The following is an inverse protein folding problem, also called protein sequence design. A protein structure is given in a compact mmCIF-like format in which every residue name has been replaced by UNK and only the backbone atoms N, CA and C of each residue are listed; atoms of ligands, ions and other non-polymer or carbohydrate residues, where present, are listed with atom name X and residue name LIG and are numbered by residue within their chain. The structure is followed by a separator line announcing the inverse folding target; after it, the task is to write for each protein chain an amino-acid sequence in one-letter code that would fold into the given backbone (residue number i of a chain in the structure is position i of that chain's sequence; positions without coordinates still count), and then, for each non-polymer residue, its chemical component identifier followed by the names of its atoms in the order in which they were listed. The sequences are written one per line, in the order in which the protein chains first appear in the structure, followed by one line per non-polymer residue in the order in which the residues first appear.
data_IF_296971228328
#
_entry.id   IF_296971228328
#
_cell.length_a   1.000
_cell.length_b   1.000
_cell.length_c   1.000
_cell.angle_alpha   90.00
_cell.angle_beta   90.00
_cell.angle_gamma   90.00
#
_symmetry.space_group_name_H-M   'P 1'
#
loop_
_entity.id
_entity.type
_entity.pdbx_description
1 polymer ?
#
# COMPACT_ATOMS: atom_id res chain seq x y z
N UNK A 1 -34.40 9.83 -22.79
CA UNK A 1 -33.30 9.36 -21.89
C UNK A 1 -32.81 7.83 -21.38
N UNK A 2 -31.79 7.51 -21.96
CA UNK A 2 -31.02 5.89 -20.91
C UNK A 2 -31.75 5.43 -19.52
N UNK A 3 -32.30 4.14 -19.31
CA UNK A 3 -32.49 3.77 -18.29
C UNK A 3 -31.38 3.69 -17.01
N UNK A 4 -31.00 4.37 -16.36
CA UNK A 4 -29.49 3.93 -15.94
C UNK A 4 -29.48 2.83 -15.24
N UNK A 5 -30.22 1.82 -15.59
CA UNK A 5 -29.87 0.18 -15.04
C UNK A 5 -29.24 -0.62 -16.38
N UNK A 6 -29.15 -0.06 -17.70
CA UNK A 6 -28.52 -0.40 -18.91
C UNK A 6 -26.94 -0.08 -18.79
N UNK A 7 -26.15 0.32 -17.81
CA UNK A 7 -25.22 1.38 -17.87
C UNK A 7 -24.35 -0.44 -16.89
N UNK A 8 -22.80 -0.72 -17.57
CA UNK A 8 -22.03 -1.65 -16.55
C UNK A 8 -21.20 -0.41 -16.49
N UNK A 9 -20.87 -1.32 -14.91
CA UNK A 9 -19.46 -0.44 -14.29
C UNK A 9 -18.30 -0.15 -15.36
N UNK A 10 -18.35 -1.35 -15.98
CA UNK A 10 -16.87 -1.61 -17.55
C UNK A 10 -17.02 -0.18 -18.29
N UNK A 11 -18.24 0.39 -18.25
CA UNK A 11 -18.92 1.38 -19.22
C UNK A 11 -18.13 2.61 -18.63
N UNK A 12 -18.15 2.57 -17.51
CA UNK A 12 -17.07 4.05 -16.89
C UNK A 12 -15.99 3.79 -16.84
N UNK A 13 -15.18 2.81 -16.97
CA UNK A 13 -13.94 2.54 -17.24
C UNK A 13 -13.16 3.61 -18.00
N UNK A 14 -12.29 5.13 -18.09
CA UNK A 14 -11.68 5.14 -19.51
C UNK A 14 -10.79 4.11 -19.82
N UNK A 15 -10.31 2.87 -19.36
CA UNK A 15 -9.55 1.92 -20.09
C UNK A 15 -9.69 0.48 -19.84
N UNK A 16 -9.59 -0.25 -20.35
CA UNK A 16 -10.08 -1.36 -20.39
C UNK A 16 -9.13 -2.44 -19.41
N UNK A 17 -9.54 -3.30 -18.10
CA UNK A 17 -8.03 -4.01 -17.50
C UNK A 17 -7.05 -4.91 -17.86
N UNK A 18 -7.33 -5.28 -19.38
CA UNK A 18 -6.22 -5.34 -20.12
C UNK A 18 -4.84 -4.46 -20.34
N UNK A 19 -4.81 -3.18 -19.92
CA UNK A 19 -4.33 -1.90 -20.45
C UNK A 19 -3.43 -1.57 -19.13
N UNK A 20 -4.62 -2.00 -18.24
CA UNK A 20 -4.03 -1.89 -16.72
C UNK A 20 -3.09 -2.75 -16.52
N UNK A 21 -3.50 -4.20 -16.30
CA UNK A 21 -2.44 -5.21 -15.90
C UNK A 21 -1.06 -5.17 -16.61
N UNK A 22 -1.03 -4.71 -18.17
CA UNK A 22 0.24 -4.44 -18.90
C UNK A 22 0.90 -3.30 -18.74
N UNK A 23 0.11 -2.52 -17.52
CA UNK A 23 1.11 -0.84 -17.09
C UNK A 23 1.51 -1.85 -15.67
N UNK A 24 0.91 -2.81 -15.13
CA UNK A 24 1.75 -3.16 -14.15
C UNK A 24 2.87 -4.12 -14.31
N UNK A 25 3.07 -5.10 -15.34
CA UNK A 25 3.55 -5.97 -16.01
C UNK A 25 5.00 -5.25 -16.22
N UNK A 26 4.84 -4.25 -17.10
CA UNK A 26 6.10 -3.35 -17.39
C UNK A 26 6.46 -2.54 -16.35
N UNK A 27 5.77 -2.36 -15.35
CA UNK A 27 6.62 -1.68 -14.12
C UNK A 27 6.80 -2.50 -13.17
N UNK A 28 6.62 -3.49 -12.72
CA UNK A 28 7.44 -4.65 -12.07
C UNK A 28 8.85 -5.09 -13.32
N UNK A 29 8.91 -5.39 -14.33
CA UNK A 29 10.18 -5.65 -15.19
C UNK A 29 10.78 -4.61 -15.44
N UNK A 30 10.63 -3.29 -15.16
CA UNK A 30 11.60 -2.31 -15.17
C UNK A 30 12.23 -2.39 -13.47
N UNK A 31 10.95 -2.32 -12.04
CA UNK A 31 11.71 -2.56 -11.12
C UNK A 31 12.33 -4.34 -10.80
N UNK A 32 12.09 -4.85 -11.28
CA UNK A 32 13.36 -5.97 -11.27
C UNK A 32 14.86 -5.64 -10.76
N UNK A 33 15.39 -6.29 -9.82
CA UNK A 33 14.98 -7.26 -8.58
C UNK A 33 14.28 -6.52 -7.13
N UNK A 34 13.72 -5.61 -7.28
CA UNK A 34 13.51 -4.29 -6.15
C UNK A 34 12.43 -5.30 -5.36
N UNK A 35 11.10 -6.20 -5.97
CA UNK A 35 9.97 -6.67 -5.41
C UNK A 35 11.03 -7.70 -4.22
N UNK A 36 11.63 -8.37 -4.39
CA UNK A 36 12.37 -9.22 -3.25
C UNK A 36 13.10 -7.64 -1.69
N UNK A 37 13.31 -6.75 -2.45
CA UNK A 37 13.61 -5.91 -1.00
C UNK A 37 12.26 -5.52 -0.16
N UNK A 38 11.02 -5.10 -1.42
CA UNK A 38 9.71 -5.20 -1.02
C UNK A 38 9.14 -6.25 -0.09
N UNK A 39 9.57 -7.47 -0.71
CA UNK A 39 9.57 -8.71 0.58
C UNK A 39 10.08 -8.26 1.71
N UNK A 40 11.34 -7.62 2.22
CA UNK A 40 12.11 -7.80 3.08
C UNK A 40 11.80 -6.34 4.05
N UNK A 41 10.89 -5.56 3.22
CA UNK A 41 10.45 -4.71 4.24
C UNK A 41 9.28 -4.71 4.67
N UNK A 42 8.61 -5.64 4.23
CA UNK A 42 7.05 -6.25 5.02
C UNK A 42 7.14 -7.19 6.16
N UNK A 43 8.19 -7.75 5.78
CA UNK A 43 8.93 -8.77 7.05
C UNK A 43 9.44 -7.73 7.89
N UNK A 44 10.06 -7.11 7.99
CA UNK A 44 11.01 -6.05 8.55
C UNK A 44 9.76 -5.34 9.43
N UNK A 45 8.53 -4.84 8.65
CA UNK A 45 7.73 -4.11 9.28
C UNK A 45 6.65 -5.34 10.38
N UNK A 46 6.28 -6.41 9.74
CA UNK A 46 5.94 -7.36 10.80
C UNK A 46 6.94 -7.67 12.20
N UNK A 47 7.60 -7.83 11.54
CA UNK A 47 9.00 -7.95 12.96
C UNK A 47 8.68 -6.80 13.71
N UNK A 48 8.89 -5.69 13.46
CA UNK A 48 8.64 -4.49 14.02
C UNK A 48 7.25 -4.11 14.94
N UNK A 49 6.55 -4.71 14.63
CA UNK A 49 4.80 -4.72 15.33
C UNK A 49 5.41 -5.88 16.26
N UNK A 50 6.33 -7.24 15.96
CA UNK A 50 6.33 -7.70 17.23
C UNK A 50 6.83 -7.90 17.85
N UNK A 51 8.23 -7.26 17.70
CA UNK A 51 9.34 -6.78 18.57
C UNK A 51 9.35 -4.88 18.98
N UNK A 52 8.36 -4.46 19.07
CA UNK A 52 8.41 -2.95 18.95
C UNK A 52 9.75 -2.40 20.04
N UNK A 53 10.34 -1.30 19.56
CA UNK A 53 11.15 -0.60 19.75
C UNK A 53 10.96 0.74 19.57
N UNK A 54 11.29 2.03 19.90
CA UNK A 54 11.24 3.59 19.62
C UNK A 54 12.05 3.10 18.10
N UNK A 55 13.40 2.79 18.49
CA UNK A 55 13.66 2.75 16.59
C UNK A 55 13.23 2.52 15.63
N UNK A 56 12.67 0.96 15.59
CA UNK A 56 11.89 0.10 14.74
C UNK A 56 10.69 0.68 14.51
N UNK A 57 9.84 1.59 15.27
CA UNK A 57 8.72 2.11 15.11
C UNK A 57 8.70 3.49 14.61
N UNK A 58 10.03 4.08 14.47
CA UNK A 58 10.18 5.65 13.90
C UNK A 58 10.84 4.82 12.41
N UNK A 59 11.36 3.60 12.63
CA UNK A 59 11.51 3.26 11.16
C UNK A 59 10.67 3.03 10.55
N UNK A 60 9.73 2.08 11.13
CA UNK A 60 8.02 1.86 10.08
C UNK A 60 7.91 2.84 9.62
N UNK A 61 7.38 3.90 10.59
CA UNK A 61 6.60 4.99 10.11
C UNK A 61 7.55 6.08 9.09
N UNK A 62 8.61 6.15 8.87
CA UNK A 62 9.70 6.91 7.92
C UNK A 62 9.39 5.86 6.76
N UNK A 63 9.79 4.50 6.77
CA UNK A 63 9.71 3.74 5.96
C UNK A 63 8.47 3.72 5.13
N UNK A 64 7.19 3.67 5.61
CA UNK A 64 6.13 3.63 5.11
C UNK A 64 5.98 4.89 4.57
N UNK A 65 6.48 6.67 5.30
CA UNK A 65 6.10 7.90 4.08
C UNK A 65 7.12 7.61 2.95
N UNK A 66 8.46 7.18 2.85
CA UNK A 66 9.31 7.13 1.94
C UNK A 66 8.62 6.56 0.87
N UNK A 67 8.00 5.37 1.00
CA UNK A 67 7.01 3.87 0.36
C UNK A 67 5.97 4.77 -0.57
N UNK A 68 5.14 5.27 0.40
CA UNK A 68 4.46 6.82 -0.23
C UNK A 68 4.64 7.28 -1.07
N UNK A 69 5.65 7.84 -0.73
CA UNK A 69 6.31 8.93 -1.81
C UNK A 69 6.52 8.10 -2.99
N UNK A 70 7.14 7.11 -2.84
CA UNK A 70 8.13 6.16 -4.10
C UNK A 70 6.92 6.32 -4.73
N UNK A 71 5.33 5.42 -4.38
CA UNK A 71 4.74 5.28 -4.83
C UNK A 71 4.49 6.34 -5.84
N UNK A 72 3.87 7.49 -5.30
CA UNK A 72 3.52 8.84 -5.74
C UNK A 72 3.99 8.66 -6.89
N UNK A 73 5.32 9.21 -6.48
CA UNK A 73 6.18 9.56 -7.74
C UNK A 73 6.41 8.70 -9.06
N UNK A 74 6.52 7.47 -8.58
CA UNK A 74 6.71 5.92 -9.74
C UNK A 74 5.75 5.94 -10.48
N UNK A 75 4.49 4.93 -9.69
CA UNK A 75 3.83 4.38 -9.78
C UNK A 75 2.43 5.77 -10.43
N UNK A 76 2.27 6.88 -9.66
CA UNK A 76 1.20 7.34 -9.79
C UNK A 76 1.73 7.91 -11.08
N UNK A 77 2.51 8.79 -10.98
CA UNK A 77 2.97 10.13 -11.97
C UNK A 77 3.66 9.34 -12.80
N UNK A 78 4.41 8.57 -13.00
CA UNK A 78 5.31 8.55 -14.04
C UNK A 78 4.43 7.07 -15.13
N UNK A 79 4.20 6.35 -14.01
CA UNK A 79 3.39 5.09 -14.81
C UNK A 79 1.73 5.38 -15.20
N UNK A 80 1.27 5.64 -14.42
CA UNK A 80 -0.33 5.73 -14.37
C UNK A 80 -1.07 7.17 -15.08
N UNK A 81 -0.07 8.56 -14.48
CA UNK A 81 -1.16 9.49 -14.94
C UNK A 81 -1.16 9.58 -16.61
N UNK A 82 -0.23 9.09 -17.08
CA UNK A 82 -0.38 9.12 -18.86
C UNK A 82 -1.60 8.04 -19.24
N UNK A 83 -1.88 7.13 -19.05
CA UNK A 83 -3.50 6.29 -19.15
C UNK A 83 -4.53 6.94 -18.18
N UNK A 84 -4.40 7.65 -17.27
CA UNK A 84 -5.35 8.17 -16.44
C UNK A 84 -4.87 9.89 -16.13
N UNK A 85 -5.10 10.64 -16.88
CA UNK A 85 -4.98 12.36 -15.90
C UNK A 85 -5.24 12.48 -15.10
N UNK A 86 -6.48 12.14 -14.46
CA UNK A 86 -6.53 12.31 -12.96
C UNK A 86 -6.23 11.87 -11.95
N UNK A 87 -5.04 11.08 -12.11
CA UNK A 87 -3.98 10.74 -11.12
C UNK A 87 -2.88 12.15 -11.20
N UNK A 88 -2.58 13.04 -11.85
CA UNK A 88 -2.12 14.27 -11.41
C UNK A 88 -2.76 14.80 -10.21
N UNK A 89 -4.10 15.16 -9.87
CA UNK A 89 -4.26 15.56 -9.00
C UNK A 89 -4.89 14.55 -7.82
N UNK A 90 -4.67 13.78 -8.10
CA UNK A 90 -4.45 12.47 -6.57
C UNK A 90 -3.20 12.68 -5.82
N UNK A 91 -2.35 12.87 -6.57
CA UNK A 91 -0.47 12.47 -6.30
C UNK A 91 -0.25 13.13 -5.48
N UNK A 92 -1.03 14.89 -5.25
CA UNK A 92 -0.89 15.35 -3.81
C UNK A 92 -1.12 14.63 -2.51
N UNK A 93 -2.40 13.92 -2.97
CA UNK A 93 -3.04 13.10 -1.14
C UNK A 93 -2.52 12.31 -0.86
N UNK A 94 -1.41 11.56 -2.21
CA UNK A 94 -0.79 10.31 -1.74
C UNK A 94 0.87 11.04 -0.80
N UNK A 95 1.04 12.21 -1.30
CA UNK A 95 1.83 13.21 -0.90
C UNK A 95 1.79 13.45 0.26
N UNK A 96 0.33 13.96 1.00
CA UNK A 96 -0.18 14.56 2.05
C UNK A 96 0.17 13.42 3.25
N UNK A 97 -0.21 11.96 2.62
CA UNK A 97 -0.57 10.89 3.84
C UNK A 97 0.74 10.43 3.76
N UNK A 98 1.70 10.39 2.87
CA UNK A 98 3.04 10.41 3.60
C UNK A 98 4.00 11.41 4.42
N UNK A 99 3.72 12.64 4.16
CA UNK A 99 3.85 13.99 5.11
C UNK A 99 3.38 13.29 6.79
N UNK A 100 1.88 13.14 7.02
CA UNK A 100 1.03 12.66 8.38
C UNK A 100 2.37 11.56 8.65
N UNK A 101 2.64 10.66 7.76
CA UNK A 101 3.15 9.35 8.68
C UNK A 101 4.33 10.05 9.08
N UNK A 102 5.22 10.65 8.20
CA UNK A 102 6.77 11.82 8.85
C UNK A 102 6.46 12.26 10.24
N UNK A 103 5.24 12.76 10.02
CA UNK A 103 4.78 13.83 11.10
C UNK A 103 4.56 12.92 12.65
N UNK A 104 4.20 11.16 12.12
CA UNK A 104 3.80 10.73 13.24
C UNK A 104 5.11 9.83 13.96
N UNK A 105 5.95 9.65 13.04
CA UNK A 105 7.07 8.80 12.93
C UNK A 105 8.19 10.08 14.18
N UNK A 106 8.03 11.28 13.79
CA UNK A 106 8.65 12.12 14.40
C UNK A 106 8.27 12.82 15.89
N UNK A 107 7.19 12.87 16.28
CA UNK A 107 6.49 13.51 17.33
C UNK A 107 6.57 11.95 18.07
N UNK A 108 6.91 10.70 18.14
CA UNK A 108 6.75 9.44 18.88
C UNK A 108 5.30 8.56 18.21
N UNK A 109 5.46 8.20 17.44
CA UNK A 109 4.09 7.01 17.39
C UNK A 109 3.66 6.21 18.60
N UNK A 110 2.83 5.66 18.74
CA UNK A 110 2.31 4.50 19.86
C UNK A 110 3.20 3.22 19.53
N UNK A 111 3.23 2.89 20.92
CA UNK A 111 3.65 1.38 20.97
C UNK A 111 2.79 0.62 20.25
N UNK A 112 3.00 -0.38 19.50
CA UNK A 112 2.40 -1.43 19.01
C UNK A 112 1.62 -2.77 20.08
N UNK A 113 0.28 -2.72 20.31
CA UNK A 113 -0.59 -3.78 20.82
C UNK A 113 -0.69 -4.94 20.07
N UNK A 114 0.57 -5.62 19.97
CA UNK A 114 -0.59 -7.02 19.33
C UNK A 114 -0.84 -7.94 19.88
N UNK A 115 -0.77 -8.16 21.07
CA UNK A 115 -1.88 -8.96 22.06
C UNK A 115 -2.83 -8.53 21.84
N UNK A 116 -2.97 -7.59 21.76
CA UNK A 116 -4.91 -7.20 21.75
C UNK A 116 -5.47 -7.53 20.32
N UNK A 117 -6.96 -7.56 19.87
CA UNK A 117 -7.59 -7.49 18.82
C UNK A 117 -7.30 -6.49 17.72
N UNK A 118 -7.41 -5.41 18.21
CA UNK A 118 -6.45 -4.23 17.11
C UNK A 118 -5.04 -4.89 16.69
N UNK A 119 -4.47 -5.23 17.38
CA UNK A 119 -2.87 -5.41 17.12
C UNK A 119 -3.01 -7.08 16.47
N UNK A 120 -4.15 -7.85 16.90
CA UNK A 120 -3.77 -9.08 15.57
C UNK A 120 -4.27 -8.65 13.98
N UNK A 121 -5.34 -7.65 14.23
CA UNK A 121 -5.98 -7.03 12.89
C UNK A 121 -5.03 -6.57 12.33
N UNK A 122 -4.11 -5.67 12.96
CA UNK A 122 -3.01 -4.97 12.07
C UNK A 122 -1.81 -6.22 11.50
N UNK A 123 -1.60 -7.00 12.40
CA UNK A 123 -0.67 -7.80 11.79
C UNK A 123 -1.35 -8.62 10.46
N UNK A 124 -2.81 -9.43 10.75
CA UNK A 124 -2.91 -9.51 9.85
C UNK A 124 -3.27 -8.49 8.33
N UNK A 125 -3.59 -7.35 8.70
CA UNK A 125 -3.74 -6.59 7.19
C UNK A 125 -1.92 -6.19 6.60
N UNK A 126 -1.23 -6.08 7.17
CA UNK A 126 0.73 -6.20 6.95
C UNK A 126 0.86 -7.64 5.81
N UNK A 127 -0.10 -8.85 6.61
CA UNK A 127 0.77 -10.16 6.40
C UNK A 127 -0.27 -10.66 5.00
N UNK A 128 -1.49 -9.66 4.65
CA UNK A 128 -2.48 -9.52 3.50
C UNK A 128 -1.46 -8.99 2.68
N UNK A 129 -1.20 -7.19 2.80
CA UNK A 129 -0.70 -6.63 1.98
C UNK A 129 0.29 -7.34 1.09
N UNK A 130 1.03 -8.62 1.86
CA UNK A 130 2.13 -9.01 1.16
C UNK A 130 1.70 -10.18 0.36
N UNK A 131 0.53 -11.48 1.10
CA UNK A 131 0.13 -12.70 0.52
C UNK A 131 -1.20 -11.85 -0.90
N UNK A 132 -1.84 -10.96 -0.33
CA UNK A 132 -3.32 -11.05 -1.12
C UNK A 132 -2.57 -10.75 -2.65
N UNK A 133 -1.84 -9.63 -3.23
CA UNK A 133 -1.75 -9.50 -4.27
C UNK A 133 -1.31 -10.64 -5.38
N UNK A 134 -0.14 -11.88 -4.58
CA UNK A 134 0.23 -12.72 -5.81
C UNK A 134 -1.05 -13.84 -5.64
N UNK A 135 -1.40 -14.38 -4.45
CA UNK A 135 -2.87 -15.03 -4.35
C UNK A 135 -4.27 -14.58 -5.32
N UNK A 136 -4.55 -13.32 -5.15
CA UNK A 136 -5.05 -12.29 -6.60
C UNK A 136 -4.77 -12.86 -7.50
N UNK A 137 -3.74 -12.54 -7.82
CA UNK A 137 -2.88 -12.17 -9.25
C UNK A 137 -3.19 -14.31 -10.04
N UNK A 138 -2.65 -15.23 -9.09
CA UNK A 138 -2.34 -16.52 -9.47
C UNK A 138 -4.20 -17.17 -9.95
N UNK A 139 -4.81 -16.88 -8.68
CA UNK A 139 -6.29 -17.27 -9.06
C UNK A 139 -6.74 -16.48 -10.31
N UNK A 140 -6.37 -15.45 -10.46
CA UNK A 140 -7.21 -14.76 -11.79
C UNK A 140 -6.59 -15.34 -13.31
N UNK A 141 -5.77 -16.55 -12.81
CA UNK A 141 -5.06 -17.16 -14.04
C UNK A 141 -4.03 -15.95 -15.06
N UNK A 142 -3.34 -14.74 -13.96
CA UNK A 142 -2.27 -13.99 -14.71
C UNK A 142 -1.19 -14.71 -14.00
N UNK A 143 0.14 -13.97 -14.49
CA UNK A 143 1.69 -14.46 -14.60
C UNK A 143 1.88 -13.41 -13.13
N UNK A 144 2.46 -13.75 -12.43
CA UNK A 144 2.99 -12.95 -11.03
C UNK A 144 3.86 -11.81 -11.93
N UNK A 145 4.24 -11.43 -12.78
CA UNK A 145 4.66 -10.22 -13.87
C UNK A 145 3.53 -9.04 -13.61
N UNK A 146 2.52 -9.54 -13.30
CA UNK A 146 1.33 -8.85 -13.32
C UNK A 146 0.69 -8.88 -11.85
N UNK A 147 1.68 -9.13 -10.86
CA UNK A 147 1.69 -8.58 -9.12
C UNK A 147 1.61 -7.43 -8.61
N UNK A 148 0.57 -6.86 -7.97
CA UNK A 148 0.63 -5.60 -7.06
C UNK A 148 1.96 -5.74 -6.16
N UNK A 149 2.65 -5.50 -6.45
CA UNK A 149 4.14 -6.04 -4.98
C UNK A 149 4.04 -5.22 -4.36
N UNK A 150 4.02 -5.53 -3.18
CA UNK A 150 4.43 -4.50 -1.84
C UNK A 150 6.39 -4.10 -1.92
N UNK A 151 6.01 -2.99 -1.60
CA UNK A 151 5.53 -1.86 -1.49
C UNK A 151 5.08 -0.46 -2.70
N UNK A 152 5.33 -1.05 -3.73
CA UNK A 152 5.59 -0.43 -4.93
C UNK A 152 3.90 -0.11 -6.00
N UNK A 153 2.87 -0.75 -5.01
CA UNK A 153 1.76 -0.51 -5.42
C UNK A 153 0.64 0.18 -4.43
N UNK A 154 0.02 1.38 -4.19
CA UNK A 154 -0.62 1.80 -3.55
C UNK A 154 -1.43 0.86 -2.62
N UNK A 155 -2.24 -0.17 -3.26
CA UNK A 155 -3.40 -0.98 -2.63
C UNK A 155 -2.70 -1.63 -1.69
N UNK A 156 -1.41 -2.45 -1.48
CA UNK A 156 -0.79 -3.04 -1.18
C UNK A 156 0.07 -2.38 -0.25
N UNK A 157 0.26 -1.26 -0.17
CA UNK A 157 1.14 -0.30 0.46
C UNK A 157 0.05 0.85 1.52
N UNK A 158 -1.19 0.66 1.11
CA UNK A 158 -2.64 0.75 2.11
C UNK A 158 -2.82 0.06 3.06
N UNK A 159 -3.20 -1.48 2.45
CA UNK A 159 -3.33 -2.71 3.80
C UNK A 159 -2.25 -2.21 4.44
N UNK A 160 -0.51 -2.61 4.15
CA UNK A 160 0.53 -2.16 5.50
C UNK A 160 -0.04 -1.29 6.31
N UNK A 161 -0.56 0.47 5.82
CA UNK A 161 -0.37 1.23 6.92
C UNK A 161 -1.40 1.08 7.29
N UNK A 162 -2.64 0.56 6.75
CA UNK A 162 -3.74 0.40 8.04
C UNK A 162 -3.65 -0.91 9.06
N UNK A 163 -2.56 -1.58 8.47
CA UNK A 163 -2.31 -2.54 9.46
C UNK A 163 -1.21 -2.43 10.32
N UNK A 164 -0.46 -1.22 9.95
CA UNK A 164 0.54 -0.36 11.38
C UNK A 164 -0.24 -0.02 12.09
N UNK A 165 -1.40 1.16 11.50
CA UNK A 165 -2.17 2.27 12.17
C UNK A 165 -3.10 1.46 13.15
N UNK A 166 -3.45 0.25 13.21
CA UNK A 166 -4.49 -0.65 13.51
C UNK A 166 -3.62 -1.27 15.04
N UNK A 167 -2.29 -1.61 14.58
CA UNK A 167 -1.90 -2.29 15.22
C UNK A 167 -1.00 -1.39 16.73
N UNK A 168 -0.71 0.18 16.40
CA UNK A 168 -0.91 1.21 17.44
C UNK A 168 -1.93 1.64 18.22
N UNK A 169 -1.20 1.21 19.51
CA UNK A 169 -2.92 1.01 20.35
C UNK A 169 -3.27 2.03 20.67
N UNK A 170 -4.68 2.23 21.52
CA UNK A 170 -5.14 3.88 21.63
C UNK A 170 -4.27 4.21 22.47
N UNK A 171 -4.35 5.80 22.01
CA UNK A 171 -3.75 6.41 23.24
C UNK A 171 -4.70 6.68 24.38
N UNK A 172 -3.40 6.81 25.69
CA UNK A 172 -3.66 6.67 26.72
C UNK A 172 -4.57 7.76 27.22
N UNK A 173 -5.78 7.69 27.26
CA UNK A 173 -6.68 9.11 27.76
C UNK A 173 -8.59 8.67 27.08
N UNK A 174 -8.48 7.84 26.46
CA UNK A 174 -9.95 7.89 26.01
C UNK A 174 -10.70 6.88 27.03
N UNK A 175 -10.74 6.53 27.78
CA UNK A 175 -11.17 5.67 28.65
C UNK A 175 -11.72 6.09 30.37
#
# INVERSE_FOLDING_TARGET
MGDLDSYRPSDFLMFSGRVYWRLIERYNEALWPAQILGLFIGLGIMLALIRPSRASRNAVYWGLALAWVGVALSFLRNGYAPINWTVDYLTPLFLAQAGLLALTGRHGAQSPATRTWPGRIGLTLVLAALLLPPVITTISGRGMAATDWFPFFPDALALATLGVLSAAGPAPGIT
#
